data_IF_762247446740
#
_entry.id   IF_762247446740
#
_cell.length_a   1.000
_cell.length_b   1.000
_cell.length_c   1.000
_cell.angle_alpha   90.00
_cell.angle_beta   90.00
_cell.angle_gamma   90.00
#
_symmetry.space_group_name_H-M   'P 1'
#
loop_
_entity.id
_entity.type
_entity.pdbx_description
1 polymer ?
#
# COMPACT_ATOMS: atom_id res chain seq x y z
N UNK A 1 -4.36 32.02 6.23
CA UNK A 1 -3.27 31.85 5.74
C UNK A 1 -2.90 30.39 6.90
N UNK A 2 -2.42 29.22 6.69
CA UNK A 2 -2.51 28.61 5.29
C UNK A 2 -3.24 27.86 4.47
N UNK A 3 -3.77 27.12 3.47
CA UNK A 3 -5.00 26.24 3.06
C UNK A 3 -4.26 24.69 3.28
N UNK A 4 -4.45 23.69 3.83
CA UNK A 4 -4.45 22.77 3.77
C UNK A 4 -5.41 21.41 3.09
N UNK A 5 -5.98 21.85 2.21
CA UNK A 5 -7.14 20.98 1.82
C UNK A 5 -6.25 19.68 0.95
N UNK A 6 -6.05 18.83 1.99
CA UNK A 6 -5.02 17.56 1.85
C UNK A 6 -5.12 16.84 0.32
N UNK A 7 -4.48 16.80 -0.30
CA UNK A 7 -4.35 16.03 -1.69
C UNK A 7 -5.21 14.80 -1.58
N UNK A 8 -6.62 14.86 -2.17
CA UNK A 8 -7.40 13.16 -2.57
C UNK A 8 -6.78 12.71 -3.02
N UNK A 9 -6.28 11.88 -2.77
CA UNK A 9 -5.83 10.64 -3.75
C UNK A 9 -6.82 10.35 -4.60
N UNK A 10 -6.68 10.25 -5.64
CA UNK A 10 -8.08 9.91 -7.20
C UNK A 10 -7.45 8.32 -7.32
N UNK A 11 -6.39 7.77 -6.63
CA UNK A 11 -6.09 6.72 -7.13
C UNK A 11 -5.79 5.73 -6.27
N UNK A 12 -5.57 4.46 -6.02
CA UNK A 12 -5.44 3.71 -4.96
C UNK A 12 -3.56 3.22 -4.87
N UNK A 13 -2.77 3.26 -4.21
CA UNK A 13 -1.12 3.22 -4.42
C UNK A 13 -0.48 1.89 -3.66
N UNK A 14 -0.60 0.82 -4.92
CA UNK A 14 -0.05 0.01 -4.52
C UNK A 14 1.64 0.00 -4.24
N UNK A 15 2.26 -0.61 -3.47
CA UNK A 15 3.91 -0.68 -3.05
C UNK A 15 4.07 -2.13 -3.13
N UNK A 16 5.01 -2.05 -4.10
CA UNK A 16 6.02 -3.89 -4.37
C UNK A 16 6.40 -4.14 -3.77
N UNK A 17 7.27 -3.44 -2.71
CA UNK A 17 8.56 -3.56 -1.67
C UNK A 17 7.98 -4.83 -0.79
N UNK A 18 9.20 -5.11 -0.22
CA UNK A 18 9.11 -6.58 0.99
C UNK A 18 8.17 -5.83 1.91
N UNK A 19 7.10 -7.00 2.41
CA UNK A 19 6.33 -6.30 3.86
C UNK A 19 7.00 -5.37 4.90
N UNK A 20 8.47 -6.35 5.17
CA UNK A 20 9.08 -5.85 6.47
C UNK A 20 9.81 -4.01 5.86
N UNK A 21 9.67 -3.80 4.72
CA UNK A 21 10.56 -2.23 4.21
C UNK A 21 9.21 -1.42 4.52
N UNK A 22 8.69 -2.03 4.10
CA UNK A 22 6.79 -1.21 4.20
C UNK A 22 6.29 -0.77 5.56
N UNK A 23 6.40 -1.81 5.96
CA UNK A 23 6.14 -2.03 7.72
C UNK A 23 7.62 -1.03 8.60
N UNK A 24 8.63 -0.37 7.93
CA UNK A 24 9.27 -0.52 9.02
C UNK A 24 10.17 -1.08 9.31
N UNK A 25 9.83 -2.31 9.56
CA UNK A 25 10.60 -3.31 10.32
C UNK A 25 12.16 -3.40 10.34
N UNK A 26 12.38 -3.19 9.00
CA UNK A 26 14.50 -3.04 8.27
C UNK A 26 14.85 -1.72 7.90
N UNK A 27 15.63 -1.53 7.74
CA UNK A 27 16.30 -0.59 7.28
C UNK A 27 16.37 -0.40 5.69
N UNK A 28 16.30 0.96 5.62
CA UNK A 28 16.25 0.92 3.94
C UNK A 28 17.75 0.75 2.96
N UNK A 29 17.81 -0.04 2.02
CA UNK A 29 19.25 -0.76 1.62
C UNK A 29 20.14 0.53 1.18
N UNK A 30 19.78 1.93 1.00
CA UNK A 30 20.12 2.93 0.64
C UNK A 30 20.30 3.61 2.07
N UNK A 31 21.26 3.89 2.63
CA UNK A 31 21.84 4.79 3.50
C UNK A 31 20.83 6.69 3.54
N UNK A 32 20.49 6.68 4.18
CA UNK A 32 19.86 8.30 4.60
C UNK A 32 18.20 7.86 3.96
N UNK A 33 17.64 6.95 3.40
CA UNK A 33 16.31 6.67 3.41
C UNK A 33 15.44 6.80 4.61
N UNK A 34 14.19 7.47 4.74
CA UNK A 34 13.10 7.47 5.49
C UNK A 34 12.43 5.78 5.24
N UNK A 35 12.25 5.40 6.56
CA UNK A 35 11.60 3.91 6.99
C UNK A 35 9.89 4.34 6.54
N UNK A 36 8.92 2.73 6.15
CA UNK A 36 7.52 2.97 6.12
C UNK A 36 7.27 3.32 4.54
N UNK A 37 5.96 4.16 4.11
CA UNK A 37 5.71 3.84 3.42
C UNK A 37 4.51 5.02 3.20
N UNK A 38 4.06 5.42 2.12
CA UNK A 38 3.24 6.66 1.69
C UNK A 38 1.92 6.54 2.22
N UNK A 39 1.19 7.17 3.03
CA UNK A 39 0.03 7.12 3.94
C UNK A 39 -0.94 6.69 2.89
N UNK A 40 -1.56 5.68 2.95
CA UNK A 40 -2.85 5.38 2.64
C UNK A 40 -2.43 3.83 1.10
N UNK A 41 -1.33 4.10 0.63
CA UNK A 41 -0.49 2.85 0.54
C UNK A 41 -1.23 1.46 0.65
N UNK A 42 -1.37 0.66 -0.35
CA UNK A 42 -1.68 -1.30 0.37
C UNK A 42 -0.05 -1.27 -0.63
N UNK A 43 0.36 -2.61 0.87
CA UNK A 43 1.58 -3.86 0.48
C UNK A 43 0.74 -4.85 -0.11
N UNK A 44 1.81 -5.16 -1.86
CA UNK A 44 1.51 -6.34 -2.37
C UNK A 44 2.95 -6.94 -3.34
N UNK A 45 3.68 -7.17 -2.31
CA UNK A 45 5.16 -7.74 -2.74
C UNK A 45 5.11 -8.32 -4.00
N UNK A 46 6.07 -7.55 -4.38
CA UNK A 46 6.50 -8.20 -6.10
C UNK A 46 6.40 -9.54 -6.13
N UNK A 47 7.22 -10.49 -5.23
CA UNK A 47 7.05 -11.83 -5.04
C UNK A 47 6.02 -12.53 -5.31
N UNK A 48 4.87 -11.86 -4.53
CA UNK A 48 3.14 -12.50 -4.94
C UNK A 48 2.36 -12.45 -6.51
N UNK A 49 3.37 -11.82 -7.38
CA UNK A 49 3.14 -11.26 -8.37
C UNK A 49 3.55 -12.58 -9.49
N UNK A 50 4.40 -12.92 -9.15
CA UNK A 50 5.33 -13.70 -10.33
C UNK A 50 5.69 -15.44 -9.83
N UNK A 51 5.73 -16.29 -10.77
CA UNK A 51 6.08 -17.37 -9.90
C UNK A 51 6.93 -17.88 -11.25
N UNK A 52 8.03 -18.56 -10.84
CA UNK A 52 8.85 -18.83 -11.94
C UNK A 52 9.61 -18.23 -13.03
N UNK A 53 9.86 -17.03 -12.30
CA UNK A 53 10.67 -15.60 -12.96
C UNK A 53 9.36 -15.48 -14.32
N UNK A 54 7.73 -15.62 -14.20
CA UNK A 54 6.89 -15.15 -14.81
C UNK A 54 5.45 -14.54 -13.87
N UNK A 55 5.09 -13.64 -15.30
CA UNK A 55 3.69 -12.85 -14.31
C UNK A 55 2.67 -14.17 -14.38
N UNK A 56 2.11 -14.47 -13.14
CA UNK A 56 1.05 -15.01 -12.51
C UNK A 56 -0.23 -14.79 -13.67
N UNK A 57 -1.32 -15.57 -13.62
CA UNK A 57 -2.53 -15.44 -14.44
C UNK A 57 -3.15 -14.45 -14.33
N UNK A 58 -4.02 -13.58 -15.26
CA UNK A 58 -4.93 -12.64 -15.07
C UNK A 58 -5.60 -13.04 -13.81
N UNK A 59 -6.55 -13.97 -13.48
CA UNK A 59 -7.37 -14.43 -12.36
C UNK A 59 -6.33 -14.92 -11.17
N UNK A 60 -5.30 -14.80 -11.05
CA UNK A 60 -4.54 -14.85 -9.76
C UNK A 60 -4.09 -13.80 -9.75
N UNK A 61 -3.74 -12.76 -10.29
CA UNK A 61 -3.24 -11.27 -9.99
C UNK A 61 -4.50 -10.36 -9.67
N UNK A 62 -5.59 -11.27 -10.22
CA UNK A 62 -6.66 -10.11 -10.00
C UNK A 62 -7.73 -10.12 -8.35
N UNK A 63 -6.98 -11.45 -8.01
CA UNK A 63 -7.14 -12.36 -6.66
C UNK A 63 -6.33 -11.41 -6.00
N UNK A 64 -5.78 -11.51 -6.07
CA UNK A 64 -4.34 -10.69 -5.06
C UNK A 64 -5.05 -9.24 -5.23
N UNK A 65 -4.86 -8.74 -5.88
CA UNK A 65 -5.65 -6.98 -5.85
C UNK A 65 -6.81 -7.20 -5.52
N UNK A 66 -7.67 -7.32 -5.50
CA UNK A 66 -9.00 -7.60 -4.69
C UNK A 66 -8.69 -7.72 -3.32
N UNK A 67 -7.83 -8.55 -3.17
CA UNK A 67 -7.74 -8.87 -1.29
C UNK A 67 -7.30 -7.56 -0.91
N UNK A 68 -6.11 -7.00 -1.86
CA UNK A 68 -5.20 -5.99 -1.04
C UNK A 68 -6.23 -4.33 -0.68
N UNK A 69 -7.02 -4.18 -2.07
CA UNK A 69 -8.12 -3.42 -1.89
C UNK A 69 -8.95 -3.80 -0.81
N UNK A 70 -9.56 -4.65 -0.44
CA UNK A 70 -10.30 -4.74 0.43
C UNK A 70 -9.79 -4.28 2.20
N UNK A 71 -8.70 -4.49 2.15
CA UNK A 71 -8.14 -4.01 3.66
C UNK A 71 -8.15 -2.40 4.18
N UNK A 72 -8.69 -1.76 3.17
CA UNK A 72 -9.13 -0.50 2.98
C UNK A 72 -10.33 -0.15 3.63
N UNK A 73 -11.09 -1.03 3.82
CA UNK A 73 -13.21 -0.64 4.32
C UNK A 73 -12.75 -0.27 5.74
N UNK A 74 -11.71 -0.94 6.49
CA UNK A 74 -12.08 -0.92 8.10
C UNK A 74 -11.52 0.50 8.57
N UNK A 75 -11.37 1.87 7.83
CA UNK A 75 -10.94 2.70 8.29
C UNK A 75 -11.66 4.53 8.25
N UNK A 76 -12.63 4.12 7.57
CA UNK A 76 -13.78 5.41 7.37
C UNK A 76 -14.65 5.45 8.26
N UNK A 77 -14.92 4.70 8.94
CA UNK A 77 -16.03 4.28 10.06
C UNK A 77 -16.05 5.34 11.10
N UNK A 78 -14.77 5.82 11.94
CA UNK A 78 -14.81 6.30 12.84
C UNK A 78 -14.17 7.74 12.89
N UNK A 79 -14.43 8.82 11.97
CA UNK A 79 -14.21 9.86 11.59
C UNK A 79 -15.53 10.93 11.62
N UNK A 80 -16.32 10.42 11.53
CA UNK A 80 -18.13 10.86 11.58
C UNK A 80 -18.88 11.13 12.64
N UNK A 81 -18.54 10.63 14.20
CA UNK A 81 -18.91 10.71 15.36
C UNK A 81 -17.99 11.56 15.98
N UNK A 82 -18.33 12.62 16.69
CA UNK A 82 -18.14 14.18 17.73
C UNK A 82 -17.47 15.17 16.80
N UNK A 83 -18.43 15.67 15.71
CA UNK A 83 -18.87 17.55 15.98
C UNK A 83 -20.41 17.50 15.52
#
# INVERSE_FOLDING_TARGET
MYYWQAMKIRAQIIDARPAARFNAEVDEPRPGLRRGHIPGALNVPWTELVREGELKTTDELDAIFLVAASATTNQLSSAAALV
#
